data_IF_060100303396
#
_entry.id   IF_060100303396
#
_cell.length_a   1.000
_cell.length_b   1.000
_cell.length_c   1.000
_cell.angle_alpha   90.00
_cell.angle_beta   90.00
_cell.angle_gamma   90.00
#
_symmetry.space_group_name_H-M   'P 1'
#
loop_
_entity.id
_entity.type
_entity.pdbx_description
1 polymer ?
#
# COMPACT_ATOMS: atom_id res chain seq x y z
N UNK A 1 -3.15 2.42 12.47
CA UNK A 1 -3.86 1.52 12.99
C UNK A 1 -4.61 1.45 14.41
N UNK A 2 -5.68 0.73 14.66
CA UNK A 2 -7.20 1.25 15.45
C UNK A 2 -6.31 1.49 16.92
N UNK A 3 -6.40 2.91 17.59
CA UNK A 3 -6.18 3.47 18.84
C UNK A 3 -6.72 3.34 19.92
N UNK A 4 -8.23 3.51 19.13
CA UNK A 4 -9.38 3.30 20.62
C UNK A 4 -10.63 2.74 19.93
N UNK A 5 -11.44 1.80 20.39
CA UNK A 5 -12.43 1.22 18.87
C UNK A 5 -13.98 2.02 19.26
N UNK A 6 -14.32 2.77 20.44
CA UNK A 6 -15.00 4.09 21.09
C UNK A 6 -15.26 4.76 19.65
N UNK A 7 -13.59 5.38 19.12
CA UNK A 7 -13.95 6.15 17.73
C UNK A 7 -14.74 5.49 16.77
N UNK A 8 -15.18 4.44 16.72
CA UNK A 8 -15.16 4.40 15.00
C UNK A 8 -17.05 3.28 15.34
N UNK A 9 -17.83 3.87 14.47
CA UNK A 9 -19.46 3.09 14.50
C UNK A 9 -19.18 1.76 14.25
N UNK A 10 -18.33 1.36 13.01
CA UNK A 10 -18.28 0.26 12.28
C UNK A 10 -16.42 0.13 11.79
N UNK A 11 -16.05 -1.55 12.15
CA UNK A 11 -14.77 -1.55 11.80
C UNK A 11 -14.95 -3.06 10.83
N UNK A 12 -14.22 -3.46 9.55
CA UNK A 12 -14.36 -4.38 9.04
C UNK A 12 -12.88 -5.12 9.18
N UNK A 13 -12.29 -6.84 9.59
CA UNK A 13 -11.81 -7.16 9.19
C UNK A 13 -11.30 -8.26 7.78
N UNK A 14 -10.45 -8.03 7.18
CA UNK A 14 -10.25 -8.98 6.31
C UNK A 14 -9.00 -9.90 6.26
N UNK A 15 -8.70 -10.41 5.87
CA UNK A 15 -7.28 -11.79 5.41
C UNK A 15 -6.51 -10.95 4.64
N UNK A 16 -5.49 -11.04 5.24
CA UNK A 16 -4.48 -10.02 4.02
C UNK A 16 -4.63 -11.11 2.77
N UNK A 17 -4.00 -10.60 1.88
CA UNK A 17 -3.40 -11.27 0.83
C UNK A 17 -2.14 -11.87 0.77
N UNK A 18 -1.96 -13.06 0.38
CA UNK A 18 -0.26 -13.66 0.18
C UNK A 18 0.05 -13.12 -1.02
N UNK A 19 1.48 -13.03 -0.70
CA UNK A 19 2.55 -12.36 -1.94
C UNK A 19 2.16 -13.02 -3.50
N UNK A 20 2.26 -14.22 -3.67
CA UNK A 20 1.76 -14.79 -4.89
C UNK A 20 0.56 -14.24 -5.62
N UNK A 21 -0.63 -14.15 -4.68
CA UNK A 21 -1.95 -13.42 -5.09
C UNK A 21 -1.42 -12.03 -5.21
N UNK A 22 -0.64 -11.45 -4.82
CA UNK A 22 -0.45 -9.66 -5.52
C UNK A 22 0.40 -10.14 -6.40
N UNK A 23 1.31 -10.84 -6.82
CA UNK A 23 1.80 -11.18 -8.20
C UNK A 23 1.13 -11.50 -9.33
N UNK A 24 0.29 -12.21 -9.20
CA UNK A 24 -0.45 -13.00 -9.96
C UNK A 24 -1.45 -11.86 -10.64
N UNK A 25 -2.49 -10.83 -10.01
CA UNK A 25 -3.06 -10.19 -9.68
C UNK A 25 -2.23 -8.81 -10.96
N UNK A 26 -0.77 -8.30 -10.23
CA UNK A 26 -0.04 -7.26 -11.13
C UNK A 26 0.14 -8.06 -12.48
N UNK A 27 0.57 -9.38 -12.74
CA UNK A 27 1.01 -9.72 -13.69
C UNK A 27 -0.29 -9.77 -15.04
N UNK A 28 -1.37 -9.97 -14.90
CA UNK A 28 -2.58 -9.36 -15.86
C UNK A 28 -2.63 -8.36 -15.87
N UNK A 29 -2.13 -6.91 -15.06
CA UNK A 29 -2.16 -5.78 -15.92
C UNK A 29 -3.54 -5.29 -14.78
N UNK A 30 -3.97 -5.58 -14.19
CA UNK A 30 -5.04 -5.45 -13.28
C UNK A 30 -4.13 -4.72 -12.08
N UNK A 31 -5.26 -4.13 -11.39
CA UNK A 31 -4.96 -3.75 -9.75
C UNK A 31 -6.22 -4.21 -9.06
N UNK A 32 -4.77 -4.38 -7.61
CA UNK A 32 -6.02 -4.68 -6.08
C UNK A 32 -6.85 -3.80 -5.41
N UNK A 33 -7.77 -3.99 -5.08
CA UNK A 33 -8.86 -2.81 -4.62
C UNK A 33 -8.05 -2.11 -3.70
N UNK A 34 -8.31 -0.78 -3.55
CA UNK A 34 -7.64 0.32 -2.77
C UNK A 34 -7.75 -0.05 -1.21
N UNK A 35 -6.77 0.04 -0.56
CA UNK A 35 -6.32 0.01 0.77
C UNK A 35 -6.24 -1.53 1.23
N UNK A 36 -6.65 -2.26 0.08
CA UNK A 36 -6.47 -3.96 0.63
C UNK A 36 -5.01 -4.35 1.20
N UNK A 37 -3.78 -3.52 0.84
CA UNK A 37 -2.23 -4.31 0.93
C UNK A 37 -2.19 -3.24 1.64
N UNK A 38 -0.96 -3.46 2.68
CA UNK A 38 -0.21 -2.61 3.38
C UNK A 38 1.70 -3.38 3.80
N UNK A 39 2.79 -2.41 2.78
CA UNK A 39 3.63 -2.93 3.04
C UNK A 39 4.09 -2.41 3.68
N UNK A 40 4.83 -2.89 4.84
CA UNK A 40 5.66 -2.51 6.23
C UNK A 40 7.57 -2.80 5.70
N UNK A 41 8.39 -1.90 6.08
CA UNK A 41 8.41 -0.60 5.96
C UNK A 41 7.70 -0.17 4.72
N UNK A 42 6.63 1.43 4.77
CA UNK A 42 6.09 2.13 3.26
C UNK A 42 7.55 1.89 2.85
N UNK A 43 7.12 1.67 1.02
CA UNK A 43 8.47 1.43 0.18
C UNK A 43 8.74 3.39 -0.01
N UNK A 44 9.73 3.84 0.50
CA UNK A 44 10.21 5.06 0.10
C UNK A 44 9.76 5.56 -1.38
N UNK A 45 8.52 5.89 -1.26
CA UNK A 45 8.28 7.10 -2.45
C UNK A 45 7.98 8.80 -2.32
N UNK A 46 8.43 9.30 -3.46
CA UNK A 46 8.88 10.47 -3.65
C UNK A 46 9.09 11.05 -4.21
N UNK A 47 9.77 12.58 -4.55
CA UNK A 47 10.38 13.34 -5.85
C UNK A 47 11.62 13.01 -5.32
N UNK A 48 12.47 12.78 -6.07
CA UNK A 48 13.85 12.81 -6.50
C UNK A 48 14.58 13.71 -7.39
N UNK A 49 14.42 15.24 -6.77
CA UNK A 49 15.20 16.03 -7.78
C UNK A 49 16.81 16.06 -7.32
N UNK A 50 17.26 16.36 -8.49
CA UNK A 50 18.84 16.69 -8.90
C UNK A 50 19.15 17.55 -9.46
N UNK A 51 19.34 18.75 -9.05
CA UNK A 51 19.80 19.96 -9.00
C UNK A 51 21.17 19.63 -10.89
N UNK A 52 20.07 19.99 -11.60
CA UNK A 52 21.27 19.67 -13.20
C UNK A 52 22.24 21.28 -12.94
N UNK A 53 23.82 21.21 -12.19
CA UNK A 53 24.20 22.28 -11.85
C UNK A 53 25.14 22.56 -13.14
N UNK A 54 25.42 23.28 -14.09
CA UNK A 54 26.00 23.49 -14.79
C UNK A 54 27.72 22.86 -15.25
N UNK A 55 27.52 22.37 -16.27
CA UNK A 55 28.88 21.75 -16.94
C UNK A 55 29.14 22.08 -18.04
#
# INVERSE_FOLDING_TARGET
MIKNISDYDFVFFVNPPDLDQIFDVAETGETMPQKSTYFYPKVYSGLVMAGIGDR
#
